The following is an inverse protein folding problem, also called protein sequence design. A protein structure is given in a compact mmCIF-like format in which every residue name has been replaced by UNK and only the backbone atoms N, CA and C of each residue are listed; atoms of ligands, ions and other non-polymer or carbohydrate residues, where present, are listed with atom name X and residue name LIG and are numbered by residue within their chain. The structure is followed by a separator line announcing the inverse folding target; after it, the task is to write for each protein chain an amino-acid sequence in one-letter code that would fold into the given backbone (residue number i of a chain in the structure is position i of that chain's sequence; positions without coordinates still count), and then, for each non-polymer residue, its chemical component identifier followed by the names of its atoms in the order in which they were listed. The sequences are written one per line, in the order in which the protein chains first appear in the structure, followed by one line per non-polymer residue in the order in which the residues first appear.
data_IF_633029369294
#
_entry.id   IF_633029369294
#
_cell.length_a   1.000
_cell.length_b   1.000
_cell.length_c   1.000
_cell.angle_alpha   90.00
_cell.angle_beta   90.00
_cell.angle_gamma   90.00
#
_symmetry.space_group_name_H-M   'P 1'
#
loop_
_entity.id
_entity.type
_entity.pdbx_description
1 polymer ?
#
# COMPACT_ATOMS: atom_id res chain seq x y z
N UNK A 1 -19.87 37.01 -12.67
CA UNK A 1 -19.98 36.30 -13.29
C UNK A 1 -20.29 35.37 -13.16
N UNK A 2 -21.38 34.17 -13.69
CA UNK A 2 -21.62 33.34 -13.12
C UNK A 2 -20.61 32.50 -12.78
N UNK A 3 -20.79 31.71 -11.35
CA UNK A 3 -19.89 30.75 -10.73
C UNK A 3 -20.52 29.30 -11.02
N UNK A 4 -21.52 28.96 -11.66
CA UNK A 4 -22.64 28.07 -11.68
C UNK A 4 -21.90 27.27 -13.33
N UNK A 5 -21.45 27.39 -14.40
CA UNK A 5 -21.16 26.86 -15.42
C UNK A 5 -19.82 26.32 -15.06
N UNK A 6 -19.14 26.80 -13.97
CA UNK A 6 -17.96 26.20 -13.87
C UNK A 6 -17.79 25.13 -12.59
N UNK A 7 -18.78 25.12 -11.71
CA UNK A 7 -19.23 24.10 -11.03
C UNK A 7 -19.30 22.96 -11.21
N UNK A 8 -20.89 23.29 -11.99
CA UNK A 8 -21.21 22.04 -13.24
C UNK A 8 -19.87 21.16 -14.22
N UNK A 9 -19.47 22.30 -14.79
CA UNK A 9 -18.19 21.55 -15.66
C UNK A 9 -17.37 20.35 -14.55
N UNK A 10 -17.34 21.14 -13.47
CA UNK A 10 -16.32 19.87 -12.67
C UNK A 10 -17.06 18.87 -12.06
N UNK A 11 -18.52 18.84 -11.58
CA UNK A 11 -18.79 18.09 -11.48
C UNK A 11 -19.44 16.65 -12.72
N UNK A 12 -19.18 17.35 -13.85
CA UNK A 12 -19.30 16.64 -15.22
C UNK A 12 -17.88 15.82 -14.93
N UNK A 13 -16.82 16.55 -15.10
CA UNK A 13 -15.11 15.93 -15.59
C UNK A 13 -15.07 15.02 -14.31
N UNK A 14 -15.27 15.28 -12.49
CA UNK A 14 -15.75 14.21 -11.77
C UNK A 14 -16.47 12.85 -12.24
N UNK A 15 -17.47 12.72 -12.84
CA UNK A 15 -18.59 11.89 -13.04
C UNK A 15 -17.71 10.97 -14.21
N UNK A 16 -16.84 11.39 -15.38
CA UNK A 16 -16.43 10.94 -16.41
C UNK A 16 -15.39 10.50 -16.16
N UNK A 17 -14.67 11.11 -14.51
CA UNK A 17 -12.99 10.20 -14.51
C UNK A 17 -13.87 8.71 -13.61
N UNK A 18 -15.19 9.12 -12.92
CA UNK A 18 -15.79 7.89 -11.71
C UNK A 18 -16.04 6.59 -13.32
N UNK A 19 -16.43 7.40 -13.96
CA UNK A 19 -16.95 6.49 -15.12
C UNK A 19 -15.81 5.29 -16.20
N UNK A 20 -14.64 6.41 -16.17
CA UNK A 20 -13.61 5.92 -16.43
C UNK A 20 -13.09 4.59 -15.51
N UNK A 21 -12.92 5.09 -14.29
CA UNK A 21 -12.46 4.15 -13.45
C UNK A 21 -13.62 2.80 -13.40
N UNK A 22 -14.73 2.84 -13.63
CA UNK A 22 -15.32 1.85 -13.53
C UNK A 22 -15.45 0.84 -14.78
N UNK A 23 -15.36 1.42 -15.85
CA UNK A 23 -15.10 0.62 -17.32
C UNK A 23 -13.68 -0.09 -16.80
N UNK A 24 -12.72 0.32 -16.26
CA UNK A 24 -11.43 0.09 -15.81
C UNK A 24 -11.83 -1.21 -15.41
N UNK A 25 -12.41 -1.20 -13.91
CA UNK A 25 -12.52 -2.09 -12.99
C UNK A 25 -13.11 -3.93 -13.85
N UNK A 26 -14.41 -3.43 -15.13
CA UNK A 26 -15.49 -4.16 -15.92
C UNK A 26 -13.73 -4.84 -16.62
N UNK A 27 -12.80 -4.08 -17.05
CA UNK A 27 -11.78 -4.75 -18.13
C UNK A 27 -10.75 -6.12 -16.93
N UNK A 28 -10.89 -5.05 -15.90
CA UNK A 28 -9.79 -5.70 -15.21
C UNK A 28 -10.14 -7.31 -14.93
N UNK A 29 -11.56 -7.41 -13.91
CA UNK A 29 -12.75 -7.97 -13.98
C UNK A 29 -12.78 -9.29 -14.83
N UNK A 30 -12.80 -8.80 -16.22
CA UNK A 30 -13.18 -9.59 -17.12
C UNK A 30 -11.81 -10.30 -17.85
N UNK A 31 -10.66 -9.82 -17.63
CA UNK A 31 -9.22 -10.65 -17.33
C UNK A 31 -9.06 -11.11 -16.60
N UNK A 32 -9.15 -11.09 -15.62
CA UNK A 32 -8.99 -12.29 -14.27
C UNK A 32 -9.55 -13.84 -14.22
N UNK A 33 -10.34 -13.78 -15.43
CA UNK A 33 -10.62 -15.51 -16.14
C UNK A 33 -11.13 -16.02 -14.95
N UNK A 34 -11.37 -15.79 -13.45
CA UNK A 34 -11.91 -16.34 -12.62
C UNK A 34 -10.41 -16.33 -11.53
N UNK A 35 -9.44 -15.81 -11.64
CA UNK A 35 -8.28 -15.94 -10.69
C UNK A 35 -9.18 -14.85 -9.43
N UNK A 36 -9.74 -15.57 -8.53
CA UNK A 36 -10.04 -14.94 -7.26
C UNK A 36 -9.08 -13.43 -6.72
N UNK A 37 -8.09 -13.87 -6.79
CA UNK A 37 -6.53 -13.22 -5.98
C UNK A 37 -6.49 -11.66 -7.38
N UNK A 38 -6.73 -12.26 -8.31
CA UNK A 38 -6.69 -10.87 -10.00
C UNK A 38 -7.74 -10.31 -9.89
N UNK A 39 -8.57 -10.56 -9.68
CA UNK A 39 -10.16 -10.05 -8.77
C UNK A 39 -10.44 -8.85 -8.14
N UNK A 40 -9.97 -9.14 -6.58
CA UNK A 40 -9.76 -8.65 -6.26
C UNK A 40 -8.69 -7.48 -5.43
N UNK A 41 -7.56 -7.69 -6.35
CA UNK A 41 -7.00 -6.31 -6.85
C UNK A 41 -7.17 -5.35 -7.42
N UNK A 42 -8.21 -5.92 -8.78
CA UNK A 42 -9.11 -5.02 -9.64
C UNK A 42 -10.19 -4.13 -8.51
N UNK A 43 -10.49 -5.20 -7.72
CA UNK A 43 -11.38 -4.33 -7.06
C UNK A 43 -10.79 -3.42 -5.71
N UNK A 44 -9.70 -3.99 -5.45
CA UNK A 44 -9.00 -2.83 -4.28
C UNK A 44 -8.82 -1.40 -5.11
N UNK A 45 -7.84 -1.70 -6.29
CA UNK A 45 -7.19 -0.64 -6.94
C UNK A 45 -8.64 0.16 -7.10
N UNK A 46 -9.52 0.11 -7.53
CA UNK A 46 -11.05 0.87 -8.29
C UNK A 46 -11.75 1.48 -6.73
N UNK A 47 -11.16 0.41 -5.89
CA UNK A 47 -11.91 1.28 -4.31
C UNK A 47 -10.80 2.35 -3.96
N UNK A 48 -9.61 2.27 -3.96
CA UNK A 48 -8.90 3.23 -3.54
C UNK A 48 -8.74 4.56 -4.34
N UNK A 49 -9.48 4.24 -5.43
CA UNK A 49 -9.08 5.41 -6.63
C UNK A 49 -11.13 6.16 -6.68
N UNK A 50 -11.49 5.56 -5.70
CA UNK A 50 -13.28 5.82 -5.76
C UNK A 50 -14.10 5.79 -4.80
N UNK A 51 -13.41 5.49 -3.34
CA UNK A 51 -14.03 5.36 -2.11
C UNK A 51 -13.65 7.09 -1.27
N UNK A 52 -14.17 7.38 -0.99
CA UNK A 52 -14.02 8.65 -0.48
C UNK A 52 -13.34 8.04 1.10
N UNK A 53 -13.47 6.87 1.77
CA UNK A 53 -13.03 6.39 3.23
C UNK A 53 -12.56 5.31 2.28
N UNK A 54 -11.22 5.41 2.94
CA UNK A 54 -9.66 3.65 2.97
C UNK A 54 -10.52 2.99 4.16
N UNK A 55 -10.69 3.06 4.97
CA UNK A 55 -11.31 2.44 6.25
C UNK A 55 -11.83 1.34 5.32
N UNK A 56 -12.99 1.51 4.64
CA UNK A 56 -14.08 0.47 3.95
C UNK A 56 -13.19 -0.33 3.13
N UNK A 57 -12.16 0.19 2.76
CA UNK A 57 -11.21 -0.97 2.10
C UNK A 57 -10.53 -1.98 2.52
N UNK A 58 -9.87 -1.67 3.76
CA UNK A 58 -8.86 -2.48 4.13
C UNK A 58 -9.27 -3.78 4.65
N UNK A 59 -10.46 -4.32 4.52
CA UNK A 59 -10.89 -5.39 4.30
C UNK A 59 -10.80 -6.36 3.12
N UNK A 60 -10.43 -5.68 2.42
CA UNK A 60 -10.14 -6.00 0.96
C UNK A 60 -8.54 -6.49 0.75
N UNK A 61 -7.96 -5.08 1.29
CA UNK A 61 -6.59 -5.34 0.87
C UNK A 61 -5.83 -6.51 2.66
N UNK A 62 -6.84 -7.27 3.31
CA UNK A 62 -6.12 -8.01 3.68
C UNK A 62 -6.74 -9.10 3.07
N UNK A 63 -7.89 -9.73 2.54
CA UNK A 63 -7.87 -10.58 1.82
C UNK A 63 -6.95 -10.98 0.68
N UNK A 64 -6.85 -9.34 0.07
CA UNK A 64 -5.73 -9.87 -1.08
C UNK A 64 -4.67 -10.64 -0.66
N UNK A 65 -4.12 -10.17 0.68
CA UNK A 65 -2.87 -10.78 0.78
C UNK A 65 -2.66 -12.03 1.52
N UNK A 66 -3.60 -12.41 2.22
CA UNK A 66 -4.28 -13.49 2.54
C UNK A 66 -4.54 -14.58 1.55
N UNK A 67 -5.08 -14.45 0.89
CA UNK A 67 -4.88 -15.54 -0.61
C UNK A 67 -4.02 -15.62 -1.22
N UNK A 68 -3.20 -14.05 -1.62
CA UNK A 68 -1.64 -14.44 -1.71
C UNK A 68 -0.51 -15.33 -1.24
N UNK A 69 -0.43 -15.16 0.15
CA UNK A 69 0.49 -15.75 1.15
C UNK A 69 -0.23 -17.37 0.96
N UNK A 70 -1.69 -17.85 1.13
CA UNK A 70 -2.36 -18.89 0.43
C UNK A 70 -1.60 -19.84 -0.55
N UNK A 71 -2.08 -18.91 -1.86
CA UNK A 71 -1.71 -19.35 -3.46
C UNK A 71 0.02 -19.98 -3.40
N UNK A 72 0.70 -18.47 -2.34
CA UNK A 72 2.59 -18.88 -2.64
C UNK A 72 2.97 -20.44 -1.81
N UNK A 73 1.93 -20.51 -0.65
CA UNK A 73 2.37 -22.01 0.10
C UNK A 73 1.66 -22.63 -0.69
N UNK A 74 0.76 -22.91 -1.53
CA UNK A 74 0.17 -23.79 -2.19
C UNK A 74 1.02 -24.30 -3.45
N UNK A 75 1.83 -23.17 -4.00
CA UNK A 75 2.76 -23.42 -4.82
C UNK A 75 4.48 -24.34 -4.04
N UNK A 76 4.23 -24.71 -3.34
CA UNK A 76 5.64 -25.94 -2.95
C UNK A 76 6.69 -24.80 -2.42
N UNK A 77 6.71 -23.64 -2.54
CA UNK A 77 7.59 -22.47 -1.86
C UNK A 77 7.49 -22.63 -0.37
N UNK A 78 8.82 -23.21 -0.10
CA UNK A 78 8.54 -23.18 1.63
C UNK A 78 8.68 -21.95 1.95
N UNK A 79 7.31 -21.54 2.52
CA UNK A 79 7.94 -20.50 3.64
C UNK A 79 8.14 -20.70 4.59
N UNK A 80 9.24 -20.69 4.69
CA UNK A 80 10.16 -21.11 6.02
C UNK A 80 10.01 -19.93 7.24
N UNK A 81 9.13 -20.46 8.15
CA UNK A 81 8.82 -20.05 9.43
C UNK A 81 8.68 -18.22 10.40
N UNK A 82 7.79 -18.02 11.23
CA UNK A 82 7.98 -17.47 12.13
C UNK A 82 7.41 -16.25 11.91
N UNK A 83 6.30 -16.20 13.26
CA UNK A 83 5.38 -15.09 13.35
C UNK A 83 4.05 -15.09 12.72
N UNK A 84 2.89 -14.54 12.98
CA UNK A 84 2.00 -14.26 11.83
C UNK A 84 2.31 -13.38 11.16
N UNK A 85 1.73 -13.53 9.39
CA UNK A 85 2.01 -12.51 8.88
C UNK A 85 1.54 -11.20 8.80
N UNK A 86 0.74 -11.28 9.91
CA UNK A 86 -0.23 -9.95 9.82
C UNK A 86 0.77 -8.77 10.85
N UNK A 87 1.88 -9.41 11.64
CA UNK A 87 2.85 -8.28 12.11
C UNK A 87 3.90 -7.67 10.88
N UNK A 88 4.25 -8.56 10.01
CA UNK A 88 5.35 -8.30 9.02
C UNK A 88 4.85 -6.96 7.76
N UNK A 89 3.81 -7.43 7.37
CA UNK A 89 3.35 -6.07 6.37
C UNK A 89 3.37 -4.90 6.58
N UNK A 90 2.39 -4.44 8.03
CA UNK A 90 2.50 -3.26 8.82
C UNK A 90 4.21 -2.62 9.10
N UNK A 91 5.00 -3.33 9.04
CA UNK A 91 6.43 -3.06 9.91
C UNK A 91 7.90 -2.84 7.90
N UNK A 92 7.34 -3.72 7.09
CA UNK A 92 7.38 -3.75 5.79
C UNK A 92 6.96 -2.13 5.17
N UNK A 93 5.84 -2.08 5.51
CA UNK A 93 5.18 -1.04 4.52
C UNK A 93 6.35 0.13 5.24
N UNK A 94 6.29 0.57 6.60
CA UNK A 94 7.21 1.76 7.51
C UNK A 94 7.98 1.86 6.62
N UNK A 95 9.01 0.35 6.65
CA UNK A 95 10.47 0.50 6.23
C UNK A 95 10.61 1.01 4.54
N UNK A 96 9.63 0.81 4.08
CA UNK A 96 9.51 0.97 2.31
C UNK A 96 8.84 2.79 2.23
N UNK A 97 8.24 2.73 2.70
CA UNK A 97 7.88 4.80 3.44
C UNK A 97 9.10 5.09 3.46
N UNK A 98 10.14 5.21 4.23
CA UNK A 98 11.48 5.61 5.05
C UNK A 98 12.00 5.13 3.84
N UNK A 99 12.78 4.38 2.61
CA UNK A 99 12.97 4.32 2.05
C UNK A 99 12.71 5.63 0.36
N UNK A 100 11.15 5.38 0.61
CA UNK A 100 10.69 5.66 -0.45
C UNK A 100 10.92 7.98 -0.47
N UNK A 101 10.56 8.16 1.15
CA UNK A 101 10.69 9.42 1.29
C UNK A 101 12.07 9.76 1.04
N UNK A 102 13.12 9.00 1.78
CA UNK A 102 14.58 9.19 0.61
C UNK A 102 14.96 9.40 -0.01
N UNK A 103 14.46 8.13 -1.26
CA UNK A 103 14.94 8.26 -2.86
C UNK A 103 14.11 9.13 -3.31
N UNK A 104 12.50 9.65 -2.79
CA UNK A 104 11.88 11.02 -3.97
C UNK A 104 12.07 11.65 -3.50
N UNK A 105 12.04 12.36 -2.25
CA UNK A 105 11.97 13.47 -1.25
C UNK A 105 13.23 14.04 -1.11
N UNK A 106 14.57 13.14 -1.44
CA UNK A 106 15.64 13.37 -0.86
C UNK A 106 16.11 13.59 0.91
N UNK A 107 15.11 13.00 1.31
CA UNK A 107 15.07 13.30 2.76
C UNK A 107 16.04 12.55 3.21
N UNK A 108 16.85 12.86 4.24
CA UNK A 108 17.77 12.17 5.16
C UNK A 108 16.86 10.81 5.87
N UNK A 109 17.95 9.70 5.95
CA UNK A 109 17.36 8.17 6.27
C UNK A 109 16.61 9.03 7.84
N UNK A 110 17.79 9.08 8.50
CA UNK A 110 17.18 9.68 10.28
C UNK A 110 15.61 10.98 10.36
N UNK A 111 15.66 12.01 9.38
CA UNK A 111 14.75 12.33 9.11
C UNK A 111 13.27 11.25 8.60
N UNK A 112 13.42 10.75 7.76
CA UNK A 112 12.03 9.99 7.31
C UNK A 112 12.19 8.92 8.35
N UNK A 113 12.86 8.38 8.92
CA UNK A 113 12.73 7.43 10.16
C UNK A 113 11.92 8.28 11.20
N UNK A 114 12.15 9.28 11.66
CA UNK A 114 11.77 10.35 12.58
C UNK A 114 10.08 10.66 12.25
N UNK A 115 9.58 10.85 11.00
CA UNK A 115 8.82 11.38 10.17
C UNK A 115 7.61 9.90 10.41
N UNK A 116 8.35 9.00 10.11
CA UNK A 116 7.50 7.50 9.96
C UNK A 116 7.30 7.24 10.79
N UNK A 117 8.20 7.06 12.14
CA UNK A 117 8.17 6.62 13.55
C UNK A 117 7.21 6.99 14.04
N UNK A 118 7.02 8.64 14.11
CA UNK A 118 5.32 9.54 15.11
C UNK A 118 4.92 9.22 14.45
N UNK A 119 4.67 9.40 12.88
CA UNK A 119 3.16 8.94 12.09
C UNK A 119 2.73 7.73 12.97
N UNK A 120 3.44 6.44 12.66
CA UNK A 120 3.01 5.20 13.01
C UNK A 120 2.80 5.30 14.67
N UNK A 121 3.34 5.68 15.47
CA UNK A 121 3.40 5.86 16.86
C UNK A 121 4.21 4.10 17.55
N UNK A 122 5.50 4.39 16.57
CA UNK A 122 5.90 2.83 16.75
C UNK A 122 7.42 3.39 17.29
N UNK A 123 8.43 2.75 17.78
CA UNK A 123 9.98 2.67 18.30
C UNK A 123 10.63 2.79 17.11
N UNK A 124 11.57 3.97 16.86
CA UNK A 124 12.39 4.63 15.85
C UNK A 124 13.49 3.31 15.47
N UNK A 125 13.93 2.54 17.00
CA UNK A 125 15.10 2.16 16.88
C UNK A 125 14.44 0.88 16.15
N UNK A 126 13.58 0.02 16.78
CA UNK A 126 12.78 -1.36 16.02
C UNK A 126 12.72 -0.98 14.58
N UNK A 127 12.30 0.04 13.91
CA UNK A 127 11.87 0.63 12.34
C UNK A 127 13.55 0.89 11.92
N UNK A 128 14.07 1.43 12.45
CA UNK A 128 15.50 1.47 12.39
C UNK A 128 16.15 0.32 11.75
N UNK A 129 16.46 -0.65 12.72
CA UNK A 129 17.08 -1.77 12.73
C UNK A 129 16.16 -2.66 11.84
N UNK A 130 15.06 -2.86 11.62
CA UNK A 130 13.93 -3.76 10.56
C UNK A 130 14.35 -3.23 8.65
N UNK A 131 14.42 -1.80 8.78
CA UNK A 131 14.93 -1.18 7.56
C UNK A 131 16.03 -1.66 7.29
N UNK A 132 17.10 -1.81 8.06
CA UNK A 132 18.41 -2.30 7.73
C UNK A 132 18.56 -3.42 7.39
N UNK A 133 17.69 -4.29 8.20
CA UNK A 133 18.32 -5.98 7.83
C UNK A 133 17.05 -6.18 6.74
N UNK A 134 16.57 -5.58 5.87
CA UNK A 134 15.72 -6.36 5.64
C UNK A 134 16.20 -5.37 3.82
N UNK A 135 16.81 -4.15 3.71
CA UNK A 135 17.79 -3.39 2.80
C UNK A 135 18.54 -4.83 2.66
N UNK A 136 19.25 -4.65 3.22
CA UNK A 136 20.44 -5.67 3.46
C UNK A 136 20.51 -7.15 3.17
N UNK A 137 18.85 -7.74 2.92
CA UNK A 137 18.90 -8.98 2.51
C UNK A 137 18.66 -10.00 3.56
N UNK A 138 19.11 -9.50 4.76
CA UNK A 138 19.31 -10.52 6.09
C UNK A 138 18.09 -11.20 6.37
N UNK A 139 17.00 -10.42 6.53
CA UNK A 139 15.68 -11.36 6.91
C UNK A 139 15.53 -12.36 6.22
N UNK A 140 14.34 -12.97 6.11
CA UNK A 140 13.66 -14.33 6.13
C UNK A 140 12.90 -13.80 4.24
N UNK A 141 13.53 -14.72 3.29
CA UNK A 141 13.17 -14.01 1.70
C UNK A 141 11.87 -13.35 1.65
N UNK A 142 10.70 -14.40 2.26
CA UNK A 142 9.52 -14.05 1.87
C UNK A 142 9.14 -12.16 2.99
N UNK A 143 9.89 -12.14 3.93
CA UNK A 143 9.97 -10.74 4.49
C UNK A 143 10.22 -9.58 3.35
N UNK A 144 11.82 -10.04 2.55
CA UNK A 144 12.36 -9.35 1.66
C UNK A 144 11.28 -8.94 0.43
N UNK A 145 10.91 -10.29 0.17
CA UNK A 145 9.91 -10.19 -0.81
C UNK A 145 8.42 -8.73 -0.29
N UNK A 146 8.55 -9.29 0.46
CA UNK A 146 7.26 -8.23 0.53
C UNK A 146 7.29 -6.94 1.12
N UNK A 147 8.77 -6.52 1.76
CA UNK A 147 9.43 -5.08 1.39
C UNK A 147 9.66 -4.52 -0.04
N UNK A 148 10.26 -4.90 -1.18
CA UNK A 148 10.10 -4.73 -2.23
C UNK A 148 8.66 -5.14 -2.83
N UNK A 149 7.57 -5.80 -2.55
CA UNK A 149 6.15 -5.53 -2.89
C UNK A 149 5.83 -4.02 -2.67
N UNK A 150 5.93 -3.92 -0.96
CA UNK A 150 5.24 -2.56 -0.71
C UNK A 150 6.58 -1.68 -0.88
N UNK A 151 7.50 -1.32 -1.54
CA UNK A 151 8.27 -0.27 -2.15
C UNK A 151 7.68 0.48 -3.89
N UNK A 152 7.61 -0.83 -4.41
CA UNK A 152 7.09 -0.83 -5.83
C UNK A 152 5.63 -0.10 -5.61
N UNK A 153 4.92 -1.05 -4.98
CA UNK A 153 3.41 0.22 -4.33
C UNK A 153 3.74 1.20 -3.72
N UNK A 154 4.18 1.76 -3.26
CA UNK A 154 4.86 2.97 -2.86
C UNK A 154 4.99 3.93 -4.28
N UNK A 155 6.54 3.72 -5.22
CA UNK A 155 6.76 4.00 -5.96
C UNK A 155 6.06 4.36 -6.93
N UNK A 156 4.73 3.55 -7.00
CA UNK A 156 3.40 3.49 -7.87
C UNK A 156 2.73 4.83 -7.85
N UNK A 157 2.68 5.57 -6.90
CA UNK A 157 2.36 6.86 -6.13
C UNK A 157 2.40 8.06 -6.91
N UNK A 158 1.13 9.18 -7.50
CA UNK A 158 1.85 10.36 -8.03
C UNK A 158 2.39 11.19 -6.57
N UNK A 159 3.01 12.29 -7.12
CA UNK A 159 3.83 13.19 -6.07
C UNK A 159 2.95 13.77 -5.42
N UNK A 160 1.55 14.05 -6.17
CA UNK A 160 0.28 14.75 -5.19
C UNK A 160 -0.45 13.71 -4.23
N UNK A 161 0.27 12.67 -4.41
CA UNK A 161 -0.74 11.77 -3.41
C UNK A 161 0.68 11.13 -2.42
N UNK A 162 1.82 11.23 -2.80
CA UNK A 162 3.03 10.49 -1.67
C UNK A 162 3.15 10.86 -0.55
N UNK A 163 3.20 11.95 -0.31
CA UNK A 163 3.10 12.77 1.05
C UNK A 163 1.69 12.31 2.15
N UNK A 164 0.99 12.75 1.86
CA UNK A 164 -0.35 12.39 2.37
C UNK A 164 -0.93 10.98 2.44
N UNK A 165 -0.33 10.39 1.49
CA UNK A 165 -0.73 8.84 1.78
C UNK A 165 0.29 8.13 2.70
N UNK A 166 1.50 8.44 2.31
CA UNK A 166 2.61 7.82 3.10
C UNK A 166 2.53 7.95 4.65
N UNK A 167 1.81 9.32 4.60
CA UNK A 167 1.70 9.33 6.23
C UNK A 167 0.69 8.66 7.04
N UNK A 168 -0.53 8.39 6.34
CA UNK A 168 -1.97 8.08 6.71
C UNK A 168 -1.59 6.47 6.70
N UNK A 169 -1.44 5.96 5.68
CA UNK A 169 -0.63 4.65 5.74
C UNK A 169 0.19 3.91 7.29
N UNK A 170 1.42 4.84 7.19
CA UNK A 170 1.97 4.70 8.20
C UNK A 170 1.56 4.94 9.78
N UNK A 171 0.38 5.75 9.91
CA UNK A 171 -0.45 6.28 11.36
C UNK A 171 -1.60 4.60 11.00
N UNK A 172 -1.67 3.89 10.10
CA UNK A 172 -2.60 2.79 10.09
C UNK A 172 -1.70 1.72 10.36
N UNK A 173 -0.65 1.48 9.56
CA UNK A 173 0.41 0.11 9.92
C UNK A 173 0.54 0.51 11.60
N UNK A 174 1.20 1.60 11.91
CA UNK A 174 1.16 1.46 13.71
C UNK A 174 0.15 1.03 14.58
N UNK A 175 -1.15 1.19 14.15
CA UNK A 175 -1.83 0.67 14.83
C UNK A 175 -1.75 -1.11 14.68
N UNK A 176 -1.73 -1.67 13.78
CA UNK A 176 -1.79 -2.63 13.94
C UNK A 176 -0.29 -4.00 14.46
N UNK A 177 0.66 -2.79 15.22
CA UNK A 177 1.48 -3.32 15.87
C UNK A 177 1.53 -3.60 17.26
N UNK A 178 0.22 -2.67 17.30
CA UNK A 178 0.04 -3.00 18.97
C UNK A 178 -1.22 -3.75 19.40
#
# INVERSE_FOLDING_TARGET
MDEQPIALAHEVADALILWNRHKQLVTELAASQGDELAALRAIRRYLSETVPSHESIMPIMRLVHRLYDEKMKAAGRKSNASKPAESFAPMAWLAASVTALHSRKQMSIDDALSQISRAANVDRRELKSFRKNVVSEVLAEDTVAGYKLCLREIEGMTETEFDGEILRCSELAGKYLK
#
